data_IF_692438595559
#
_entry.id   IF_692438595559
#
_cell.length_a   1.000
_cell.length_b   1.000
_cell.length_c   1.000
_cell.angle_alpha   90.00
_cell.angle_beta   90.00
_cell.angle_gamma   90.00
#
_symmetry.space_group_name_H-M   'P 1'
#
loop_
_entity.id
_entity.type
_entity.pdbx_description
1 polymer ?
#
# COMPACT_ATOMS: atom_id res chain seq x y z
N UNK A 1 -4.00 3.85 0.08
CA UNK A 1 -4.16 4.70 1.16
C UNK A 1 -5.53 3.96 1.88
N UNK A 2 -6.47 3.31 1.84
CA UNK A 2 -7.34 3.27 2.60
C UNK A 2 -7.89 1.49 3.38
N UNK A 3 -6.49 0.93 3.07
CA UNK A 3 -6.89 -0.54 3.54
C UNK A 3 -6.41 -0.27 5.01
N UNK A 4 -6.90 -0.52 6.24
CA UNK A 4 -6.38 -0.52 7.69
C UNK A 4 -4.97 -1.26 7.85
N UNK A 5 -4.39 -2.33 7.32
CA UNK A 5 -4.12 -3.16 7.21
C UNK A 5 -2.32 -3.09 6.85
N UNK A 6 -2.92 -1.98 5.42
CA UNK A 6 -1.69 -2.00 4.70
C UNK A 6 -1.67 -0.06 3.92
N UNK A 7 -2.50 0.37 4.57
CA UNK A 7 -2.11 2.10 4.41
C UNK A 7 -0.36 2.35 4.53
N UNK A 8 0.23 2.02 6.00
CA UNK A 8 1.26 2.24 5.96
C UNK A 8 2.30 2.11 4.78
N UNK A 9 2.00 0.83 3.92
CA UNK A 9 3.50 0.39 2.93
C UNK A 9 3.03 1.19 2.00
N UNK A 10 1.82 2.39 1.79
CA UNK A 10 1.94 3.18 0.94
C UNK A 10 2.58 4.66 1.54
N UNK A 11 3.82 5.45 0.68
CA UNK A 11 4.57 6.51 0.72
C UNK A 11 3.54 7.69 1.48
N UNK A 12 2.54 7.72 0.78
CA UNK A 12 1.64 8.67 0.98
C UNK A 12 1.03 8.78 2.63
N UNK A 13 0.86 7.54 2.89
CA UNK A 13 0.70 7.53 4.06
C UNK A 13 1.31 7.95 5.62
N UNK A 14 2.64 8.18 5.22
CA UNK A 14 3.62 8.92 6.18
C UNK A 14 3.20 10.62 5.67
N UNK A 15 3.34 11.10 4.69
CA UNK A 15 2.97 12.36 4.31
C UNK A 15 0.88 12.93 5.11
N UNK A 16 0.46 11.82 4.59
CA UNK A 16 -1.28 12.52 5.43
C UNK A 16 -0.90 12.41 7.03
N UNK A 17 -0.24 11.18 7.78
CA UNK A 17 -0.13 11.18 8.80
C UNK A 17 0.87 12.31 9.40
N UNK A 18 1.83 12.73 8.65
CA UNK A 18 2.72 14.38 9.34
C UNK A 18 1.10 15.30 8.89
N UNK A 19 0.46 15.35 8.06
CA UNK A 19 -0.80 16.77 8.02
C UNK A 19 -1.54 16.29 9.29
N UNK A 20 -1.97 15.33 9.62
CA UNK A 20 -3.20 14.79 10.36
C UNK A 20 -2.16 15.36 11.83
N UNK A 21 -0.90 14.64 11.93
CA UNK A 21 -0.23 15.45 13.12
C UNK A 21 0.32 16.82 13.36
N UNK A 22 0.44 17.80 12.09
CA UNK A 22 0.09 18.67 11.99
C UNK A 22 -1.10 19.49 12.31
N UNK A 23 -2.14 18.97 11.76
CA UNK A 23 -3.67 19.75 12.43
C UNK A 23 -3.24 18.90 14.07
N UNK A 24 -3.30 18.25 14.67
CA UNK A 24 -3.41 18.03 16.39
C UNK A 24 -2.71 18.97 16.53
N UNK A 25 -1.65 19.23 16.31
CA UNK A 25 -0.69 20.22 17.06
C UNK A 25 -0.80 21.36 17.09
N UNK A 26 -1.38 21.85 16.10
CA UNK A 26 -2.41 23.03 15.75
C UNK A 26 -3.09 23.10 16.96
N UNK A 27 -4.11 22.16 16.90
CA UNK A 27 -5.31 22.04 17.95
C UNK A 27 -4.33 22.13 19.76
N UNK A 28 -3.46 20.99 19.91
CA UNK A 28 -2.93 21.31 21.25
C UNK A 28 -2.44 22.21 21.28
N UNK A 29 -1.95 22.87 20.75
CA UNK A 29 -1.01 24.24 21.03
C UNK A 29 -2.21 25.22 21.33
N UNK A 30 -3.52 25.29 20.95
CA UNK A 30 -4.39 26.45 21.11
C UNK A 30 -5.23 25.89 22.50
N UNK A 31 -5.32 24.79 22.89
CA UNK A 31 -5.80 24.57 24.00
C UNK A 31 -5.26 25.68 25.18
N UNK A 32 -6.58 25.67 26.39
CA UNK A 32 -6.64 26.07 27.26
C UNK A 32 -5.94 25.42 28.70
N UNK A 33 -5.74 24.46 28.24
CA UNK A 33 -5.92 23.54 29.66
C UNK A 33 -4.07 22.52 28.84
N UNK A 34 -3.26 22.35 30.11
CA UNK A 34 -1.88 21.64 29.30
C UNK A 34 -2.26 20.57 28.87
N UNK A 35 -1.52 20.01 27.47
CA UNK A 35 -2.06 18.69 26.85
C UNK A 35 -0.97 17.52 27.95
N UNK A 36 0.16 17.62 27.99
CA UNK A 36 0.77 16.62 28.63
C UNK A 36 0.23 16.05 29.99
N UNK A 37 -1.18 16.77 30.67
CA UNK A 37 -1.99 16.49 31.46
C UNK A 37 -2.99 15.97 31.53
N UNK A 38 -3.84 15.88 30.51
CA UNK A 38 -4.98 16.40 30.03
C UNK A 38 -5.52 15.44 28.96
N UNK A 39 -5.16 13.86 29.02
CA UNK A 39 -5.33 12.87 28.39
C UNK A 39 -6.58 12.77 28.25
N UNK A 40 -7.57 12.83 27.13
CA UNK A 40 -8.93 12.67 27.16
C UNK A 40 -9.16 10.92 27.00
N UNK A 41 -9.43 10.80 28.23
CA UNK A 41 -10.27 9.38 28.41
C UNK A 41 -11.75 9.47 28.53
N UNK A 42 -12.31 8.57 28.15
CA UNK A 42 -13.86 8.04 28.74
C UNK A 42 -13.62 6.59 29.38
N UNK A 43 -14.27 5.93 30.20
CA UNK A 43 -14.02 4.64 30.97
C UNK A 43 -14.59 4.08 30.08
N UNK A 44 -15.48 4.17 29.19
CA UNK A 44 -15.92 3.14 27.71
C UNK A 44 -14.81 3.04 26.80
N UNK A 45 -14.18 4.12 26.50
CA UNK A 45 -13.23 3.94 25.53
C UNK A 45 -12.49 2.51 25.89
N UNK A 46 -11.95 1.28 24.66
CA UNK A 46 -11.52 0.14 24.56
C UNK A 46 -9.71 0.18 25.88
N UNK A 47 -9.54 -0.71 26.79
CA UNK A 47 -8.22 -0.68 27.41
C UNK A 47 -7.15 -0.26 26.68
N UNK A 48 -6.91 -0.54 25.36
CA UNK A 48 -6.03 0.02 24.29
C UNK A 48 -5.76 1.39 24.34
N UNK A 49 -6.73 1.94 24.45
CA UNK A 49 -6.66 3.29 24.66
C UNK A 49 -6.54 3.80 25.86
N UNK A 50 -6.40 3.31 27.44
CA UNK A 50 -6.11 4.09 28.37
C UNK A 50 -4.99 5.05 28.58
N UNK A 51 -4.89 6.26 29.11
CA UNK A 51 -3.58 6.40 29.47
C UNK A 51 -2.22 5.93 30.01
N UNK A 52 -2.58 5.13 30.45
CA UNK A 52 -1.43 4.29 30.99
C UNK A 52 -0.95 3.21 30.33
N UNK A 53 -1.56 3.10 29.05
CA UNK A 53 -1.46 1.29 28.12
C UNK A 53 0.02 1.51 27.48
N UNK A 54 0.69 1.15 27.42
CA UNK A 54 2.05 0.89 26.63
C UNK A 54 1.38 0.89 25.01
N UNK A 55 2.10 1.79 23.96
CA UNK A 55 1.37 1.55 22.94
C UNK A 55 2.34 0.13 22.08
N UNK A 56 1.56 -0.22 21.72
CA UNK A 56 1.64 -1.88 21.47
C UNK A 56 2.70 -1.79 19.87
N UNK A 57 3.65 -3.25 20.21
CA UNK A 57 4.22 -3.20 19.44
C UNK A 57 5.78 -1.70 19.19
N UNK A 58 5.63 -0.63 20.01
CA UNK A 58 6.60 0.25 20.01
C UNK A 58 7.68 0.05 20.69
N UNK A 59 8.67 -0.25 20.19
CA UNK A 59 10.21 -0.45 20.87
C UNK A 59 10.81 0.33 22.15
N UNK A 60 10.35 1.48 21.95
CA UNK A 60 10.33 2.53 23.17
C UNK A 60 9.35 2.29 24.12
N UNK A 61 8.51 1.74 24.53
CA UNK A 61 7.65 1.15 25.32
C UNK A 61 6.91 2.27 25.92
N UNK A 62 7.04 3.23 25.08
CA UNK A 62 6.08 4.55 25.49
C UNK A 62 4.57 4.06 25.67
N UNK A 63 4.01 5.17 26.83
CA UNK A 63 2.47 5.06 26.69
C UNK A 63 1.37 6.16 25.86
N UNK A 64 0.30 5.70 25.87
CA UNK A 64 -0.34 6.68 25.33
C UNK A 64 -0.32 8.22 26.01
N UNK A 65 -0.80 8.20 26.77
CA UNK A 65 -0.39 9.38 27.72
C UNK A 65 1.04 10.39 27.09
N UNK A 66 1.88 9.55 27.20
CA UNK A 66 3.43 10.06 26.84
C UNK A 66 3.58 10.78 25.17
N UNK A 67 2.37 10.05 24.46
CA UNK A 67 2.10 10.56 22.95
C UNK A 67 2.05 11.92 22.84
N UNK A 68 1.50 12.72 24.26
CA UNK A 68 1.14 13.94 24.42
C UNK A 68 2.47 15.24 25.05
N UNK A 69 3.36 14.48 25.12
CA UNK A 69 4.30 15.16 25.54
C UNK A 69 4.84 16.10 24.70
N UNK A 70 5.22 17.38 25.42
CA UNK A 70 5.94 18.56 24.63
C UNK A 70 7.48 18.46 24.31
N UNK A 71 8.34 17.28 24.64
CA UNK A 71 9.50 16.83 24.51
C UNK A 71 9.25 16.41 22.44
N UNK A 72 8.60 15.69 21.89
CA UNK A 72 8.16 15.39 20.77
C UNK A 72 8.27 16.62 19.89
N UNK A 73 7.73 18.20 20.34
CA UNK A 73 7.91 19.31 19.45
C UNK A 73 9.43 19.98 20.10
N UNK A 74 9.49 19.93 21.11
CA UNK A 74 10.73 20.86 21.32
C UNK A 74 12.13 19.85 21.28
N UNK A 75 12.28 18.80 21.00
CA UNK A 75 13.47 18.03 20.55
C UNK A 75 13.29 17.12 19.55
N UNK A 76 12.29 16.85 19.11
CA UNK A 76 12.38 15.73 17.68
C UNK A 76 12.22 16.09 16.61
N UNK A 77 11.01 17.01 16.26
CA UNK A 77 10.55 17.93 15.59
C UNK A 77 9.60 18.90 15.31
N UNK A 78 9.49 20.05 14.34
CA UNK A 78 8.84 20.92 14.36
C UNK A 78 8.16 21.49 12.78
N UNK A 79 6.85 21.39 12.88
CA UNK A 79 5.93 21.69 11.67
C UNK A 79 6.47 23.10 11.47
N UNK A 80 6.61 23.30 10.72
CA UNK A 80 6.41 24.88 9.33
C UNK A 80 4.75 25.25 9.62
N UNK A 81 4.59 26.58 9.97
CA UNK A 81 3.26 27.15 9.97
C UNK A 81 2.76 26.90 8.30
N UNK A 82 1.66 25.90 7.85
CA UNK A 82 0.94 25.98 6.83
C UNK A 82 1.64 27.98 6.15
N UNK A 83 1.59 28.04 4.81
CA UNK A 83 1.58 29.23 4.44
C UNK A 83 0.76 30.20 4.95
N UNK A 84 0.92 31.49 5.00
CA UNK A 84 0.10 31.94 6.09
C UNK A 84 -0.26 33.68 4.84
N UNK A 85 0.27 33.54 3.98
CA UNK A 85 0.20 34.82 2.84
C UNK A 85 0.28 34.28 1.52
N UNK A 86 0.16 34.42 0.08
CA UNK A 86 0.97 33.83 -0.64
C UNK A 86 1.70 35.51 -1.41
N UNK A 87 2.52 35.50 -0.64
CA UNK A 87 3.70 37.04 -0.96
C UNK A 87 4.24 37.35 -2.23
N UNK A 88 4.21 36.12 -3.41
CA UNK A 88 4.56 36.03 -4.33
C UNK A 88 3.27 36.56 -4.90
N UNK A 89 1.89 36.06 -5.13
CA UNK A 89 1.04 36.98 -5.47
C UNK A 89 1.34 38.36 -5.17
N UNK A 90 1.04 39.41 -6.00
CA UNK A 90 1.13 41.10 -5.88
C UNK A 90 -0.10 41.26 -4.69
N UNK A 91 -0.28 40.84 -3.50
CA UNK A 91 -1.31 41.50 -2.42
C UNK A 91 -2.19 40.36 -2.28
N UNK A 92 -1.75 39.10 -1.25
CA UNK A 92 -2.77 38.49 -0.71
C UNK A 92 -3.16 38.03 1.19
N UNK A 93 -3.93 38.74 1.42
CA UNK A 93 -4.15 38.01 3.09
C UNK A 93 -5.24 37.63 2.95
N UNK A 94 -5.40 36.57 3.10
CA UNK A 94 -6.53 35.48 3.18
C UNK A 94 -7.61 35.72 3.48
N UNK A 95 -8.61 34.54 2.13
CA UNK A 95 -8.98 33.47 2.82
C UNK A 95 -9.25 32.51 1.78
N UNK A 96 -8.33 31.07 1.93
CA UNK A 96 -8.66 29.86 0.63
C UNK A 96 -7.73 29.44 0.49
N UNK A 97 -6.01 29.65 0.12
CA UNK A 97 -6.52 31.37 -0.99
C UNK A 97 -5.40 30.65 -1.93
N UNK A 98 -5.78 31.52 -3.13
CA UNK A 98 -5.41 30.75 -4.49
C UNK A 98 -4.46 31.98 -5.52
N UNK A 99 -3.44 31.80 -5.85
CA UNK A 99 -3.60 32.11 -7.55
C UNK A 99 -3.06 31.33 -8.75
N UNK A 100 -4.05 30.42 -9.20
CA UNK A 100 -3.87 29.49 -9.64
C UNK A 100 -4.54 29.93 -11.75
N UNK A 101 -4.02 30.00 -12.50
CA UNK A 101 -3.90 28.93 -13.64
C UNK A 101 -2.63 28.91 -14.71
N UNK A 102 -1.98 28.12 -14.86
CA UNK A 102 -0.59 27.79 -15.81
C UNK A 102 0.22 28.04 -15.32
N UNK A 103 0.86 28.94 -14.01
CA UNK A 103 2.17 29.37 -13.62
C UNK A 103 1.67 31.04 -14.18
N UNK A 104 2.49 32.03 -12.81
CA UNK A 104 3.87 32.00 -12.70
C UNK A 104 3.41 32.46 -11.04
N UNK A 105 3.88 32.11 -10.05
CA UNK A 105 3.90 32.56 -8.48
C UNK A 105 2.64 31.97 -7.81
N UNK A 106 2.42 30.88 -8.51
CA UNK A 106 0.71 30.15 -8.26
C UNK A 106 0.97 29.98 -6.73
N UNK A 107 -0.42 30.07 -5.84
CA UNK A 107 -0.78 29.76 -4.95
C UNK A 107 -2.11 28.59 -4.68
N UNK A 108 -2.35 28.10 -4.15
CA UNK A 108 -3.69 27.51 -3.97
C UNK A 108 -4.20 26.72 -2.74
N UNK A 109 -5.45 27.69 -2.46
CA UNK A 109 -6.67 26.28 -1.68
C UNK A 109 -7.97 26.83 -2.39
N UNK A 110 -9.08 26.52 -2.64
CA UNK A 110 -10.33 27.11 -2.74
C UNK A 110 -11.53 26.03 -3.12
N UNK A 111 -12.12 25.70 -2.62
CA UNK A 111 -13.66 26.35 -2.49
C UNK A 111 -14.29 25.54 -1.13
N UNK A 112 -15.15 26.56 -0.01
CA UNK A 112 -16.19 26.50 0.01
C UNK A 112 -17.26 28.26 0.24
N UNK A 113 -18.12 28.52 0.18
CA UNK A 113 -19.00 28.97 0.49
C UNK A 113 -20.48 28.21 0.17
N UNK A 114 -21.46 27.87 1.11
CA UNK A 114 -22.84 28.05 1.15
C UNK A 114 -22.46 28.27 3.10
N UNK A 115 -23.57 29.47 3.40
CA UNK A 115 -23.89 29.53 4.40
C UNK A 115 -24.99 31.13 4.11
N UNK A 116 -26.47 30.60 4.01
CA UNK A 116 -27.16 31.18 4.81
C UNK A 116 -28.73 30.62 4.49
N UNK A 117 -29.05 29.32 5.54
CA UNK A 117 -30.29 30.14 6.07
C UNK A 117 -30.21 29.71 7.39
N UNK A 118 -30.34 30.48 8.43
CA UNK A 118 -30.56 30.40 9.78
C UNK A 118 -32.06 30.02 10.27
N UNK A 119 -32.69 28.72 10.82
CA UNK A 119 -33.73 28.39 11.85
C UNK A 119 -33.38 27.37 12.71
N UNK A 120 -32.91 28.01 13.93
CA UNK A 120 -33.15 26.89 15.08
C UNK A 120 -34.20 26.08 14.73
N UNK A 121 -33.69 24.49 14.83
CA UNK A 121 -34.46 24.09 16.04
C UNK A 121 -33.71 22.61 16.03
N UNK A 122 -33.39 22.71 17.43
CA UNK A 122 -32.79 21.91 18.28
C UNK A 122 -33.59 20.49 18.28
N UNK A 123 -32.60 19.41 17.92
CA UNK A 123 -32.96 17.94 18.38
C UNK A 123 -31.35 16.96 18.09
N UNK A 124 -31.09 16.72 19.33
CA UNK A 124 -30.53 15.24 18.92
C UNK A 124 -29.86 14.93 18.07
N UNK A 125 -28.57 14.56 17.95
CA UNK A 125 -27.57 13.75 17.26
C UNK A 125 -27.89 12.79 16.37
N UNK A 126 -28.17 12.74 14.77
CA UNK A 126 -28.70 11.77 14.09
C UNK A 126 -27.23 11.68 13.26
N UNK A 127 -25.57 11.44 13.18
CA UNK A 127 -24.80 11.20 12.26
C UNK A 127 -25.25 10.37 11.81
N UNK A 128 -25.45 10.35 10.31
CA UNK A 128 -25.57 9.87 9.48
C UNK A 128 -23.64 9.26 8.87
N UNK A 129 -23.57 8.01 9.72
CA UNK A 129 -22.81 6.75 9.25
C UNK A 129 -22.42 6.62 8.24
N UNK A 130 -21.26 6.68 7.44
CA UNK A 130 -21.02 5.60 6.22
C UNK A 130 -21.11 4.28 6.77
N UNK A 131 -22.20 3.90 6.58
CA UNK A 131 -22.43 2.36 6.73
C UNK A 131 -21.72 1.39 5.50
N UNK A 132 -20.39 0.88 5.70
CA UNK A 132 -19.40 0.13 5.47
C UNK A 132 -20.68 -1.35 5.31
N UNK A 133 -20.90 -1.57 4.61
CA UNK A 133 -21.46 -2.65 4.42
C UNK A 133 -20.48 -4.26 4.75
N UNK A 134 -20.78 -4.06 6.21
CA UNK A 134 -20.35 -5.22 6.67
C UNK A 134 -21.71 -6.13 6.61
N UNK A 135 -21.67 -7.28 6.38
CA UNK A 135 -22.93 -8.31 5.93
C UNK A 135 -22.68 -9.00 7.15
N UNK A 136 -23.43 -8.62 8.27
CA UNK A 136 -23.80 -9.18 9.65
C UNK A 136 -24.84 -10.68 9.07
N UNK A 137 -23.42 -11.82 9.42
CA UNK A 137 -24.64 -12.72 9.25
C UNK A 137 -25.00 -12.96 10.83
N UNK A 138 -25.97 -12.91 10.56
CA UNK A 138 -27.29 -13.37 11.63
C UNK A 138 -27.27 -14.60 11.93
N UNK A 139 -25.99 -15.04 12.94
CA UNK A 139 -26.68 -16.41 13.48
C UNK A 139 -27.32 -16.79 14.10
N UNK A 140 -28.43 -17.09 13.88
CA UNK A 140 -29.56 -17.43 14.94
C UNK A 140 -29.05 -18.45 16.05
N UNK A 141 -29.70 -17.56 17.18
CA UNK A 141 -29.53 -18.51 18.49
C UNK A 141 -30.64 -19.47 18.67
N UNK A 142 -30.26 -20.89 18.54
CA UNK A 142 -31.09 -22.21 18.71
C UNK A 142 -30.04 -22.76 19.13
N UNK A 143 -29.46 -23.21 20.13
CA UNK A 143 -29.01 -24.55 20.88
C UNK A 143 -27.75 -24.41 21.90
N UNK A 144 -28.20 -24.50 23.44
CA UNK A 144 -27.62 -25.15 24.13
C UNK A 144 -26.25 -26.05 23.92
N UNK A 145 -24.98 -25.55 24.20
CA UNK A 145 -24.27 -26.72 24.38
C UNK A 145 -23.40 -26.57 24.82
N UNK A 146 -22.18 -26.91 25.82
CA UNK A 146 -21.51 -26.56 26.80
C UNK A 146 -20.21 -26.09 26.13
N UNK A 147 -19.81 -24.88 27.13
CA UNK A 147 -18.40 -23.95 26.84
C UNK A 147 -17.26 -25.26 27.43
N UNK A 148 -16.62 -25.20 26.50
CA UNK A 148 -14.96 -25.87 26.66
C UNK A 148 -14.23 -24.74 26.47
N UNK A 149 -13.68 -24.93 27.84
CA UNK A 149 -12.70 -23.30 27.45
C UNK A 149 -11.26 -23.74 26.37
N UNK A 150 -11.78 -23.39 25.39
CA UNK A 150 -10.57 -22.60 24.67
C UNK A 150 -10.17 -21.22 24.24
N UNK A 151 -9.29 -21.44 25.37
CA UNK A 151 -8.45 -20.12 24.88
C UNK A 151 -8.20 -19.65 23.37
N UNK A 152 -8.97 -18.51 23.44
CA UNK A 152 -9.01 -17.62 22.19
C UNK A 152 -7.47 -17.05 21.90
N UNK A 153 -7.17 -18.39 21.17
CA UNK A 153 -5.83 -18.26 20.35
C UNK A 153 -6.21 -16.82 19.23
N UNK A 154 -6.02 -15.54 19.51
CA UNK A 154 -5.75 -14.50 18.71
C UNK A 154 -4.54 -14.69 17.62
N UNK A 155 -5.27 -15.70 16.90
CA UNK A 155 -4.49 -15.74 15.58
C UNK A 155 -3.95 -14.29 14.82
N UNK A 156 -2.90 -14.22 15.03
CA UNK A 156 -2.39 -13.30 14.42
C UNK A 156 -2.76 -13.19 12.56
N UNK A 157 -4.24 -12.68 11.99
CA UNK A 157 -3.73 -12.11 10.60
C UNK A 157 -2.81 -11.50 10.06
N UNK A 158 -1.73 -12.58 9.70
CA UNK A 158 -0.76 -11.94 8.79
C UNK A 158 -1.08 -11.48 7.83
N UNK A 159 -0.75 -9.86 7.17
CA UNK A 159 -0.77 -9.32 5.92
C UNK A 159 -0.84 -10.62 5.22
N UNK A 160 -0.27 -11.59 4.79
CA UNK A 160 -0.54 -12.88 4.20
C UNK A 160 -2.00 -13.43 3.80
N UNK A 161 -3.12 -13.39 5.25
CA UNK A 161 -3.83 -13.82 5.12
C UNK A 161 -5.13 -13.24 4.62
N UNK A 162 -4.93 -11.69 4.50
CA UNK A 162 -6.41 -10.86 4.22
C UNK A 162 -6.39 -10.47 2.70
N UNK A 163 -7.60 -11.06 1.74
CA UNK A 163 -7.62 -10.75 0.17
C UNK A 163 -7.77 -9.19 0.30
N UNK A 164 -7.63 -8.36 -1.14
CA UNK A 164 -8.29 -7.51 -1.03
C UNK A 164 -9.34 -7.49 -2.07
N UNK A 165 -10.00 -5.97 -1.35
CA UNK A 165 -11.18 -6.17 -2.03
C UNK A 165 -11.08 -4.54 -2.47
N UNK A 166 -11.20 -4.11 -3.86
CA UNK A 166 -11.43 -2.94 -4.61
C UNK A 166 -12.69 -2.46 -4.69
N UNK A 167 -13.00 -1.35 -4.76
CA UNK A 167 -14.51 -0.77 -5.22
C UNK A 167 -15.04 -0.26 -6.26
N UNK A 168 -13.70 -0.99 -7.33
CA UNK A 168 -14.58 -0.84 -8.88
C UNK A 168 -15.03 0.50 -9.10
N UNK A 169 -14.43 1.56 -8.30
CA UNK A 169 -14.94 3.01 -8.49
C UNK A 169 -14.23 3.71 -9.84
N UNK A 170 -15.33 4.14 -10.71
CA UNK A 170 -14.45 5.16 -12.02
C UNK A 170 -15.13 6.36 -12.17
N UNK A 171 -14.50 7.49 -11.89
CA UNK A 171 -15.11 8.85 -12.11
C UNK A 171 -16.38 8.86 -11.32
N UNK A 172 -16.57 8.30 -10.33
CA UNK A 172 -17.50 8.65 -9.17
C UNK A 172 -18.57 7.51 -9.61
N UNK A 173 -18.63 6.68 -10.42
CA UNK A 173 -19.41 5.28 -11.04
C UNK A 173 -18.93 4.32 -10.15
N UNK A 174 -19.56 3.17 -9.15
CA UNK A 174 -19.09 1.87 -9.07
C UNK A 174 -19.46 0.67 -10.02
N UNK A 175 -18.44 0.70 -11.24
CA UNK A 175 -19.15 -0.14 -11.91
C UNK A 175 -17.60 -1.16 -12.84
N UNK A 176 -17.60 -2.56 -12.55
CA UNK A 176 -16.32 -3.33 -12.60
C UNK A 176 -16.25 -3.44 -13.84
N UNK A 177 -17.80 -2.90 -15.09
CA UNK A 177 -17.64 -3.53 -16.48
C UNK A 177 -16.84 -1.99 -16.79
N UNK A 178 -16.63 -1.22 -16.65
CA UNK A 178 -15.82 0.26 -16.50
C UNK A 178 -14.54 -0.09 -16.58
N UNK A 179 -13.95 -1.38 -15.90
CA UNK A 179 -12.55 -1.85 -16.19
C UNK A 179 -12.48 -2.64 -17.19
N UNK A 180 -10.99 -2.85 -16.97
CA UNK A 180 -10.36 -4.10 -18.19
C UNK A 180 -9.11 -4.46 -17.36
N UNK A 181 -8.54 -6.05 -17.24
CA UNK A 181 -7.87 -6.36 -16.43
C UNK A 181 -6.53 -6.65 -17.69
N UNK A 182 -5.08 -6.01 -17.21
CA UNK A 182 -3.93 -6.62 -17.79
C UNK A 182 -3.36 -7.28 -16.82
N UNK A 183 -2.49 -8.54 -16.93
CA UNK A 183 -1.30 -8.80 -16.45
C UNK A 183 -0.42 -7.96 -16.64
N UNK A 184 0.78 -8.24 -15.42
CA UNK A 184 1.84 -7.43 -14.87
C UNK A 184 2.73 -8.73 -14.43
N UNK A 185 3.65 -8.75 -15.20
CA UNK A 185 4.76 -9.55 -14.39
C UNK A 185 5.54 -9.13 -13.44
N UNK A 186 5.65 -9.99 -12.58
CA UNK A 186 6.68 -9.65 -11.35
C UNK A 186 7.97 -10.42 -11.23
N UNK A 187 8.81 -9.58 -11.46
CA UNK A 187 10.39 -10.42 -11.10
C UNK A 187 10.93 -10.15 -10.02
N UNK A 188 10.72 -10.97 -8.92
CA UNK A 188 11.73 -11.07 -7.63
C UNK A 188 12.87 -11.40 -7.37
N UNK A 189 14.10 -10.59 -6.91
CA UNK A 189 15.22 -11.04 -6.59
C UNK A 189 14.96 -11.15 -4.90
N UNK A 190 15.73 -11.87 -4.76
CA UNK A 190 15.79 -12.23 -2.79
C UNK A 190 17.07 -11.21 -2.79
N UNK A 191 16.12 -10.59 -1.56
CA UNK A 191 17.52 -9.95 -0.54
C UNK A 191 18.26 -10.37 0.37
N UNK A 192 19.48 -10.16 0.28
CA UNK A 192 20.65 -9.98 0.45
C UNK A 192 20.25 -10.54 2.05
N UNK A 193 21.24 -11.57 2.87
CA UNK A 193 21.19 -11.61 4.31
C UNK A 193 19.70 -12.21 5.10
N UNK A 194 18.79 -12.67 4.13
CA UNK A 194 18.11 -13.35 4.82
C UNK A 194 18.12 -15.19 5.23
N UNK A 195 17.55 -15.39 6.52
CA UNK A 195 17.81 -16.77 6.97
C UNK A 195 15.99 -16.82 6.97
N UNK A 196 16.03 -18.34 6.58
CA UNK A 196 14.97 -19.34 6.59
C UNK A 196 14.60 -20.54 7.78
N UNK A 197 16.17 -20.28 8.30
CA UNK A 197 16.12 -21.84 9.54
C UNK A 197 15.93 -23.17 8.55
N UNK A 198 16.49 -23.52 7.23
CA UNK A 198 16.12 -24.73 6.72
C UNK A 198 17.65 -25.09 7.06
N UNK A 199 17.81 -25.93 8.08
CA UNK A 199 18.91 -26.91 8.23
C UNK A 199 19.83 -27.68 7.11
N UNK A 200 20.75 -27.30 6.90
CA UNK A 200 21.76 -28.45 5.92
C UNK A 200 21.89 -29.80 6.52
N UNK A 201 21.52 -30.54 5.82
CA UNK A 201 22.40 -31.87 6.85
C UNK A 201 23.91 -32.25 5.91
N UNK A 202 24.93 -32.40 6.74
CA UNK A 202 26.35 -32.33 6.29
C UNK A 202 26.38 -33.82 6.98
N UNK A 203 27.17 -35.07 6.26
CA UNK A 203 27.88 -36.49 6.89
C UNK A 203 26.87 -36.51 7.80
N UNK A 204 25.88 -36.65 7.16
CA UNK A 204 24.50 -37.20 8.84
C UNK A 204 24.00 -36.20 9.85
N UNK A 205 24.86 -34.91 10.19
CA UNK A 205 24.86 -34.12 11.01
C UNK A 205 24.04 -32.81 10.37
N UNK A 206 23.12 -32.21 11.59
CA UNK A 206 22.67 -31.45 11.04
C UNK A 206 24.18 -30.26 11.36
N UNK A 207 24.26 -28.83 10.33
CA UNK A 207 24.76 -28.03 10.04
C UNK A 207 24.28 -26.86 10.41
N UNK A 208 24.96 -26.44 11.44
CA UNK A 208 24.12 -25.32 12.15
C UNK A 208 24.94 -23.69 11.76
N UNK A 209 24.13 -22.67 11.28
CA UNK A 209 24.25 -21.72 10.62
C UNK A 209 24.23 -21.56 9.09
N UNK A 210 23.69 -22.75 8.74
CA UNK A 210 23.92 -22.79 6.89
C UNK A 210 22.17 -23.06 6.10
N UNK A 211 21.73 -22.03 6.16
CA UNK A 211 20.31 -22.02 5.19
C UNK A 211 20.66 -22.88 4.17
N UNK A 212 19.57 -23.91 3.79
CA UNK A 212 19.51 -24.63 2.69
C UNK A 212 19.21 -23.63 1.52
N UNK A 213 18.82 -22.90 1.65
CA UNK A 213 18.74 -21.26 0.66
C UNK A 213 19.60 -20.25 0.73
N UNK A 214 20.45 -20.37 1.64
CA UNK A 214 21.85 -19.51 1.65
C UNK A 214 22.62 -19.30 0.46
N UNK A 215 22.73 -18.05 -0.10
CA UNK A 215 22.72 -17.73 -1.63
C UNK A 215 24.49 -17.63 -1.86
N UNK A 216 25.47 -18.39 -0.87
CA UNK A 216 26.82 -17.33 -1.21
C UNK A 216 27.68 -18.68 -2.31
N UNK A 217 26.63 -19.96 -2.68
CA UNK A 217 27.22 -21.03 -3.58
C UNK A 217 26.79 -20.54 -4.78
N UNK A 218 25.87 -19.72 -5.30
CA UNK A 218 25.13 -19.67 -6.38
C UNK A 218 25.82 -18.39 -7.28
N UNK A 219 26.14 -17.63 -6.66
CA UNK A 219 26.55 -16.27 -6.88
C UNK A 219 27.50 -15.10 -6.37
N UNK A 220 28.83 -15.14 -7.54
CA UNK A 220 29.84 -14.15 -6.76
C UNK A 220 29.59 -12.84 -6.32
N UNK A 221 29.18 -12.57 -5.34
CA UNK A 221 28.96 -11.25 -4.92
C UNK A 221 29.96 -11.13 -3.65
N UNK A 222 29.97 -9.68 -3.78
CA UNK A 222 31.09 -9.45 -2.90
C UNK A 222 30.49 -9.46 -1.04
N UNK A 223 31.31 -9.78 -0.11
CA UNK A 223 30.55 -9.56 1.44
C UNK A 223 30.03 -8.08 1.29
N UNK A 224 30.41 -7.08 0.85
CA UNK A 224 30.27 -6.09 0.95
C UNK A 224 28.80 -5.27 0.37
N UNK A 225 28.00 -6.44 -0.06
CA UNK A 225 26.21 -6.43 -0.59
C UNK A 225 25.56 -6.41 0.68
N UNK A 226 26.41 -7.40 1.58
CA UNK A 226 25.49 -7.98 2.77
C UNK A 226 25.10 -6.85 3.97
N UNK A 227 25.38 -5.84 4.13
CA UNK A 227 25.26 -4.85 4.57
C UNK A 227 23.98 -4.16 5.44
N UNK A 228 23.07 -4.13 4.36
CA UNK A 228 21.86 -3.84 4.00
C UNK A 228 20.72 -4.74 5.04
N UNK A 229 21.02 -4.73 6.29
CA UNK A 229 20.08 -5.56 7.35
C UNK A 229 18.78 -4.78 8.01
N UNK A 230 18.15 -4.55 6.82
CA UNK A 230 16.65 -4.11 7.53
C UNK A 230 16.58 -4.77 8.41
N UNK A 231 16.67 -4.22 9.59
CA UNK A 231 16.56 -4.69 11.08
C UNK A 231 14.46 -5.25 11.39
N UNK A 232 13.96 -4.40 10.65
CA UNK A 232 12.61 -5.09 11.13
C UNK A 232 11.82 -5.45 10.26
N UNK A 233 12.24 -6.30 8.90
CA UNK A 233 11.61 -6.64 8.25
C UNK A 233 11.18 -8.16 8.41
N UNK A 234 9.79 -8.45 9.20
CA UNK A 234 8.90 -9.51 9.52
C UNK A 234 8.57 -10.28 8.31
N UNK A 235 9.73 -10.86 7.72
CA UNK A 235 9.89 -11.86 6.61
C UNK A 235 8.26 -12.99 6.95
N UNK A 236 7.90 -13.84 6.35
CA UNK A 236 6.86 -15.10 6.76
C UNK A 236 7.88 -15.72 7.15
N UNK A 237 7.88 -16.78 8.41
CA UNK A 237 9.00 -17.56 8.51
C UNK A 237 8.46 -18.83 7.18
N UNK A 238 7.73 -18.63 6.45
CA UNK A 238 7.43 -19.35 5.30
C UNK A 238 8.20 -19.57 4.18
N UNK A 239 8.58 -18.25 3.88
CA UNK A 239 9.61 -17.46 2.83
C UNK A 239 8.28 -16.94 1.82
N UNK A 240 6.89 -16.99 2.01
CA UNK A 240 5.83 -16.23 1.14
C UNK A 240 6.14 -14.94 1.49
N UNK A 241 6.34 -14.13 0.39
CA UNK A 241 5.79 -12.68 0.79
C UNK A 241 4.86 -11.61 -0.25
N UNK A 242 4.51 -10.62 -0.28
CA UNK A 242 3.55 -10.38 -1.39
C UNK A 242 4.39 -8.81 -1.84
N UNK A 243 3.83 -9.17 -3.14
CA UNK A 243 4.33 -7.51 -4.01
C UNK A 243 2.56 -7.06 -4.74
N UNK A 244 2.98 -5.83 -4.19
CA UNK A 244 1.54 -5.28 -4.58
C UNK A 244 1.91 -4.14 -5.84
N UNK A 245 0.53 -4.36 -6.55
CA UNK A 245 0.88 -3.78 -7.95
C UNK A 245 -0.59 -2.71 -7.53
N UNK A 246 -0.16 -1.35 -7.88
CA UNK A 246 -1.44 -0.22 -7.57
C UNK A 246 -1.11 0.28 -9.51
N UNK A 247 -2.59 0.67 -9.23
CA UNK A 247 -2.92 1.23 -10.60
C UNK A 247 -3.35 2.76 -10.17
N UNK A 248 -3.03 3.66 -10.51
CA UNK A 248 -3.39 5.03 -10.69
C UNK A 248 -3.76 5.82 -11.78
N UNK A 249 -4.88 6.23 -11.70
CA UNK A 249 -5.43 6.84 -13.43
C UNK A 249 -5.24 8.16 -13.44
N UNK A 250 -4.30 8.29 -14.57
CA UNK A 250 -4.18 9.43 -15.51
C UNK A 250 -5.07 10.48 -15.69
N UNK A 251 -5.69 9.65 -16.86
CA UNK A 251 -7.11 10.83 -17.70
C UNK A 251 -8.23 10.48 -16.85
N UNK A 252 -9.04 9.36 -15.96
CA UNK A 252 -9.47 9.18 -14.85
C UNK A 252 -9.28 9.35 -13.37
N UNK A 253 -10.53 9.40 -12.66
CA UNK A 253 -10.36 8.86 -11.31
C UNK A 253 -10.93 7.85 -10.71
N UNK A 254 -9.82 7.12 -10.92
CA UNK A 254 -10.02 5.80 -10.04
C UNK A 254 -8.77 4.94 -10.00
N UNK A 255 -8.96 4.16 -9.12
CA UNK A 255 -7.93 3.31 -7.80
C UNK A 255 -7.89 1.62 -8.02
N UNK A 256 -6.97 1.16 -8.77
CA UNK A 256 -6.95 -0.74 -8.20
C UNK A 256 -6.15 -0.61 -7.84
N UNK A 257 -6.16 -1.66 -6.80
CA UNK A 257 -4.64 -2.48 -5.93
C UNK A 257 -5.06 -3.80 -6.25
N UNK A 258 -3.85 -4.53 -6.37
CA UNK A 258 -4.06 -6.08 -6.25
C UNK A 258 -2.89 -6.41 -5.63
N UNK A 259 -2.55 -7.55 -5.59
CA UNK A 259 -1.20 -8.02 -5.17
C UNK A 259 -0.74 -10.01 -5.88
N UNK A 260 0.37 -9.99 -5.55
CA UNK A 260 1.04 -11.62 -6.07
C UNK A 260 1.65 -11.99 -5.24
N UNK A 261 1.95 -13.33 -5.01
CA UNK A 261 2.92 -13.98 -4.20
C UNK A 261 4.29 -14.00 -4.73
N UNK A 262 4.83 -14.09 -3.92
CA UNK A 262 6.29 -14.65 -4.49
C UNK A 262 6.78 -15.60 -3.17
N UNK A 263 8.31 -16.08 -3.84
CA UNK A 263 9.01 -17.19 -2.71
C UNK A 263 9.88 -15.97 -2.80
N UNK A 264 10.16 -15.86 -1.05
CA UNK A 264 11.62 -14.93 -0.89
C UNK A 264 12.65 -15.87 -0.47
N UNK A 265 12.48 -17.61 -0.64
CA UNK A 265 13.67 -18.67 -0.30
C UNK A 265 14.35 -18.41 -1.55
N UNK A 266 13.36 -18.32 -3.03
CA UNK A 266 14.87 -18.15 -3.81
C UNK A 266 15.21 -16.97 -4.40
N UNK A 267 16.34 -17.37 -5.00
CA UNK A 267 16.84 -16.12 -5.35
C UNK A 267 16.70 -15.38 -6.17
N UNK A 268 15.46 -16.19 -7.53
CA UNK A 268 14.95 -15.15 -8.38
C UNK A 268 13.12 -15.62 -8.28
N UNK A 269 12.21 -15.14 -8.03
CA UNK A 269 10.73 -15.59 -8.11
C UNK A 269 10.51 -14.96 -9.28
N UNK A 270 9.07 -15.66 -10.54
CA UNK A 270 8.76 -14.73 -11.04
C UNK A 270 7.25 -15.28 -10.82
N UNK A 271 6.23 -14.00 -10.63
CA UNK A 271 4.67 -14.01 -10.49
C UNK A 271 4.10 -13.11 -11.24
N UNK A 272 3.04 -13.20 -11.49
CA UNK A 272 1.92 -12.42 -11.91
C UNK A 272 0.82 -11.54 -11.46
N UNK A 273 0.39 -10.60 -11.52
CA UNK A 273 -0.59 -9.95 -10.85
C UNK A 273 -1.27 -9.56 -11.88
N UNK A 274 -2.89 -9.25 -11.60
CA UNK A 274 -3.95 -8.99 -12.55
C UNK A 274 -4.34 -7.88 -12.43
N UNK A 275 -4.14 -6.56 -12.70
CA UNK A 275 -4.55 -5.44 -12.44
C UNK A 275 -5.79 -5.12 -13.16
N UNK A 276 -6.72 -3.77 -12.58
CA UNK A 276 -7.48 -3.51 -13.77
C UNK A 276 -7.05 -1.78 -14.18
N UNK A 277 -7.48 -1.13 -15.05
CA UNK A 277 -7.91 -0.10 -15.75
C UNK A 277 -8.67 0.09 -16.38
N UNK A 278 -8.97 1.67 -16.81
CA UNK A 278 -10.23 1.63 -17.48
C UNK A 278 -10.22 1.37 -18.59
N UNK A 279 -11.56 0.49 -19.22
CA UNK A 279 -11.89 0.26 -20.34
C UNK A 279 -11.83 1.29 -21.63
N UNK A 280 -11.00 1.07 -22.28
CA UNK A 280 -10.69 2.11 -23.70
C UNK A 280 -11.54 2.79 -24.23
N UNK A 281 -12.94 1.92 -24.00
CA UNK A 281 -13.84 1.79 -25.07
C UNK A 281 -14.77 3.08 -24.58
N UNK A 282 -14.45 3.62 -23.18
CA UNK A 282 -15.58 4.08 -22.50
C UNK A 282 -14.87 6.08 -23.05
N UNK A 283 -13.31 6.40 -22.78
CA UNK A 283 -12.73 7.01 -23.33
C UNK A 283 -11.08 6.55 -23.17
N UNK A 284 -10.07 7.44 -23.22
CA UNK A 284 -8.91 7.60 -22.59
C UNK A 284 -8.37 7.12 -21.74
N UNK A 285 -8.04 5.91 -21.58
CA UNK A 285 -7.27 5.43 -20.46
C UNK A 285 -5.58 5.16 -20.15
N UNK A 286 -5.35 6.27 -19.73
CA UNK A 286 -3.73 6.49 -19.44
C UNK A 286 -4.02 6.49 -18.15
N UNK A 287 -2.76 5.56 -17.72
CA UNK A 287 -2.64 5.42 -16.13
C UNK A 287 -1.08 5.17 -15.44
N UNK A 288 -0.82 5.21 -14.41
CA UNK A 288 0.36 5.12 -13.45
C UNK A 288 0.44 3.84 -13.04
N UNK A 289 1.40 2.75 -13.18
CA UNK A 289 1.07 1.46 -12.27
C UNK A 289 2.34 1.42 -12.02
N UNK A 290 2.57 1.61 -10.58
CA UNK A 290 3.82 1.00 -9.78
C UNK A 290 3.82 -0.34 -8.75
N UNK A 291 4.66 -0.97 -8.51
CA UNK A 291 4.78 -1.96 -7.91
C UNK A 291 6.01 -1.96 -6.44
N UNK A 292 5.31 -2.46 -5.43
CA UNK A 292 5.87 -2.33 -4.47
C UNK A 292 5.90 -3.86 -3.21
N UNK A 293 6.84 -4.30 -3.12
CA UNK A 293 7.12 -5.35 -1.01
C UNK A 293 5.85 -4.83 -0.60
N UNK A 294 5.83 -5.92 0.60
CA UNK A 294 5.24 -6.10 1.92
C UNK A 294 5.91 -4.82 2.75
N UNK A 295 7.39 -4.87 2.33
CA UNK A 295 8.39 -4.05 3.26
C UNK A 295 7.92 -2.08 2.79
N UNK A 296 7.49 -2.14 1.81
CA UNK A 296 7.35 -1.03 0.94
C UNK A 296 8.54 -0.20 0.04
N UNK A 297 8.99 -1.31 -0.33
CA UNK A 297 10.12 -0.87 -1.11
C UNK A 297 9.81 -1.54 -2.99
N UNK A 298 10.21 -0.25 -3.49
CA UNK A 298 9.76 -0.07 -5.00
C UNK A 298 10.56 -0.90 -5.69
N UNK A 299 9.47 -1.54 -6.86
CA UNK A 299 10.31 -2.82 -7.74
C UNK A 299 10.12 -1.46 -9.05
N UNK A 300 10.92 -1.64 -9.53
CA UNK A 300 11.76 -1.07 -11.28
C UNK A 300 10.79 -1.33 -12.43
N UNK A 301 9.81 -0.63 -12.93
CA UNK A 301 9.16 -0.56 -14.18
C UNK A 301 9.91 -1.14 -15.68
N UNK A 302 9.44 -2.40 -16.20
CA UNK A 302 9.98 -2.77 -17.66
C UNK A 302 8.85 -2.72 -18.10
N UNK A 303 9.00 -2.42 -19.86
CA UNK A 303 8.15 -2.36 -20.36
C UNK A 303 8.66 -3.15 -22.06
N UNK A 304 7.82 -3.96 -22.58
CA UNK A 304 8.08 -4.77 -23.94
C UNK A 304 8.23 -3.76 -24.68
N UNK A 305 9.30 -4.09 -25.75
CA UNK A 305 9.29 -3.29 -27.02
C UNK A 305 9.03 -4.32 -28.16
N UNK A 306 7.78 -3.73 -28.83
CA UNK A 306 7.16 -3.97 -29.87
C UNK A 306 8.56 -3.93 -30.93
N UNK A 307 8.41 -4.50 -31.66
CA UNK A 307 9.16 -4.29 -32.68
C UNK A 307 10.51 -5.14 -32.82
N UNK A 308 11.06 -5.74 -31.72
CA UNK A 308 12.37 -6.30 -31.54
C UNK A 308 12.73 -7.76 -31.59
N UNK A 309 13.22 -8.26 -32.47
CA UNK A 309 13.45 -10.05 -32.20
C UNK A 309 13.68 -10.52 -31.14
N UNK A 310 14.19 -9.89 -30.30
CA UNK A 310 14.39 -10.14 -28.51
C UNK A 310 13.05 -9.97 -27.85
N UNK A 311 12.76 -10.80 -27.17
CA UNK A 311 11.38 -10.79 -26.09
C UNK A 311 11.89 -9.33 -25.00
N UNK A 312 12.47 -8.82 -25.01
CA UNK A 312 13.43 -7.99 -24.32
C UNK A 312 12.71 -6.65 -23.41
N UNK A 313 12.26 -6.99 -22.16
CA UNK A 313 11.84 -5.50 -21.39
C UNK A 313 13.13 -4.62 -20.97
N UNK A 314 12.86 -3.63 -21.37
CA UNK A 314 13.48 -2.51 -21.17
C UNK A 314 12.84 -1.08 -19.90
N UNK A 315 13.81 -0.53 -19.52
CA UNK A 315 13.44 0.20 -17.92
C UNK A 315 12.01 1.49 -19.22
N UNK A 316 10.93 1.79 -18.43
CA UNK A 316 10.28 2.41 -18.56
C UNK A 316 9.69 3.52 -17.52
N UNK A 317 8.79 3.95 -17.36
CA UNK A 317 8.18 4.91 -16.58
C UNK A 317 7.15 4.64 -15.69
N UNK A 318 7.05 2.92 -16.40
CA UNK A 318 5.21 2.49 -15.67
C UNK A 318 4.17 3.34 -16.21
N UNK A 319 4.01 4.00 -16.84
CA UNK A 319 2.70 5.17 -17.33
C UNK A 319 2.22 3.71 -18.79
N UNK A 320 1.26 3.95 -18.44
CA UNK A 320 0.68 2.71 -19.72
C UNK A 320 -0.27 3.98 -20.37
N UNK A 321 -0.78 3.85 -21.80
CA UNK A 321 -1.53 4.57 -22.10
C UNK A 321 -2.46 3.26 -23.02
N UNK A 322 -3.40 2.28 -22.98
CA UNK A 322 -4.54 0.97 -22.90
C UNK A 322 -5.27 1.50 -24.47
N UNK A 323 -5.22 1.07 -25.43
CA UNK A 323 -5.87 0.97 -26.73
C UNK A 323 -7.04 0.22 -26.94
N UNK A 324 -7.75 0.50 -28.11
CA UNK A 324 -8.46 -0.70 -28.81
C UNK A 324 -8.04 -1.17 -29.89
N UNK A 325 -6.69 -1.21 -29.82
CA UNK A 325 -5.87 -1.60 -31.18
C UNK A 325 -5.57 -3.01 -30.81
N UNK A 326 -5.32 -3.89 -32.06
CA UNK A 326 -4.76 -5.39 -31.69
C UNK A 326 -3.03 -5.62 -31.69
N UNK A 327 -2.41 -6.28 -30.98
CA UNK A 327 -2.92 -7.25 -30.04
C UNK A 327 -3.66 -6.20 -28.78
N UNK A 328 -4.89 -6.86 -28.23
CA UNK A 328 -5.51 -5.87 -27.33
C UNK A 328 -4.34 -5.49 -25.96
N UNK A 329 -3.55 -6.86 -25.70
CA UNK A 329 -2.53 -7.41 -24.43
C UNK A 329 -3.81 -6.97 -22.87
N UNK A 330 -5.49 -7.23 -23.31
CA UNK A 330 -6.02 -7.35 -22.22
C UNK A 330 -7.42 -7.62 -22.33
N UNK A 331 -8.01 -8.39 -20.67
CA UNK A 331 -9.11 -9.05 -20.81
C UNK A 331 -10.50 -7.80 -20.33
N UNK A 332 -11.74 -8.15 -20.39
CA UNK A 332 -12.72 -7.55 -19.77
C UNK A 332 -12.94 -8.43 -18.57
N UNK A 333 -12.45 -9.83 -18.02
CA UNK A 333 -12.67 -10.32 -16.72
C UNK A 333 -11.21 -10.94 -16.77
N UNK A 334 -10.85 -11.23 -15.01
CA UNK A 334 -9.93 -12.65 -15.05
C UNK A 334 -9.61 -13.32 -15.56
N UNK A 335 -10.53 -14.25 -16.11
CA UNK A 335 -10.71 -15.60 -17.25
C UNK A 335 -9.94 -14.83 -18.54
N UNK A 336 -10.28 -14.09 -19.26
CA UNK A 336 -10.05 -13.93 -20.67
C UNK A 336 -8.43 -13.28 -20.30
N UNK A 337 -8.15 -12.68 -19.18
CA UNK A 337 -6.50 -12.85 -19.26
C UNK A 337 -5.76 -13.77 -18.88
N UNK A 338 -6.28 -14.66 -17.84
CA UNK A 338 -5.63 -16.30 -18.02
C UNK A 338 -5.58 -16.69 -18.86
N UNK A 339 -6.81 -16.76 -20.04
CA UNK A 339 -6.54 -17.27 -21.15
C UNK A 339 -5.42 -16.46 -22.40
N UNK A 340 -5.29 -15.06 -22.08
CA UNK A 340 -3.58 -14.65 -22.69
C UNK A 340 -2.91 -14.86 -22.33
N UNK A 341 -2.79 -15.22 -20.81
CA UNK A 341 -1.53 -16.18 -20.68
C UNK A 341 -1.37 -17.20 -20.84
N UNK A 342 -2.43 -18.29 -20.71
CA UNK A 342 -2.16 -20.01 -21.18
C UNK A 342 -2.64 -20.22 -22.25
N UNK A 343 -2.22 -21.26 -23.08
CA UNK A 343 -2.65 -21.84 -23.87
C UNK A 343 -3.04 -23.21 -23.49
N UNK A 344 -4.39 -23.76 -23.65
CA UNK A 344 -4.44 -24.80 -23.45
C UNK A 344 -3.73 -25.82 -24.38
N UNK A 345 -3.11 -27.14 -24.57
CA UNK A 345 -3.07 -27.79 -25.47
C UNK A 345 -4.21 -28.73 -25.60
N UNK A 346 -4.09 -29.38 -26.89
CA UNK A 346 -4.89 -30.76 -26.85
C UNK A 346 -4.26 -31.82 -26.33
N UNK A 347 -4.67 -32.17 -24.89
CA UNK A 347 -4.06 -33.14 -23.87
C UNK A 347 -3.72 -32.82 -22.62
N UNK A 348 -4.15 -31.59 -22.04
CA UNK A 348 -4.01 -31.07 -20.41
C UNK A 348 -2.82 -30.51 -19.88
N UNK A 349 -2.05 -29.85 -21.01
CA UNK A 349 -0.53 -29.25 -20.16
C UNK A 349 -1.05 -27.67 -20.30
N UNK A 350 -0.96 -27.07 -19.71
CA UNK A 350 -0.60 -25.45 -19.25
C UNK A 350 0.41 -25.20 -20.26
N UNK A 351 0.74 -24.11 -20.98
CA UNK A 351 1.73 -23.77 -21.52
C UNK A 351 1.47 -21.65 -21.17
N UNK A 352 2.64 -21.67 -20.41
CA UNK A 352 2.14 -20.17 -20.33
C UNK A 352 3.44 -19.65 -21.48
N UNK A 353 2.63 -18.63 -22.02
CA UNK A 353 3.23 -17.32 -23.02
C UNK A 353 3.41 -15.71 -22.41
N UNK A 354 4.83 -15.43 -22.24
CA UNK A 354 4.91 -14.08 -21.66
C UNK A 354 4.77 -12.96 -22.92
N UNK A 355 4.64 -13.75 -24.16
CA UNK A 355 4.25 -12.80 -25.17
C UNK A 355 3.44 -11.71 -25.20
N UNK A 356 2.50 -11.98 -24.48
CA UNK A 356 1.46 -10.88 -23.80
C UNK A 356 1.34 -10.24 -22.40
N UNK A 357 2.86 -10.15 -21.95
CA UNK A 357 2.76 -9.35 -20.87
C UNK A 357 3.79 -7.81 -21.55
N UNK A 358 3.22 -7.12 -21.68
CA UNK A 358 3.31 -5.66 -21.52
C UNK A 358 4.27 -4.85 -20.50
N UNK A 359 4.06 -5.36 -19.13
CA UNK A 359 4.42 -4.52 -18.68
C UNK A 359 5.23 -5.81 -17.36
N UNK A 360 6.22 -5.59 -16.76
CA UNK A 360 7.22 -6.37 -16.00
C UNK A 360 7.73 -5.20 -14.55
N UNK A 361 7.61 -5.78 -13.41
CA UNK A 361 8.53 -5.26 -12.45
C UNK A 361 9.40 -5.92 -11.72
N UNK A 362 10.47 -5.64 -11.67
CA UNK A 362 11.87 -6.05 -11.20
C UNK A 362 12.04 -5.21 -9.89
N UNK A 363 11.81 -6.03 -8.62
CA UNK A 363 12.36 -5.72 -7.46
C UNK A 363 13.43 -6.60 -7.07
N UNK A 364 14.61 -5.94 -7.23
CA UNK A 364 15.72 -6.29 -7.34
C UNK A 364 16.91 -5.50 -6.17
N UNK A 365 15.91 -4.75 -5.70
CA UNK A 365 16.65 -3.48 -3.96
C UNK A 365 17.57 -3.57 -3.88
N UNK A 366 19.02 -3.83 -5.09
CA UNK A 366 20.28 -3.16 -5.12
C UNK A 366 20.25 -1.90 -4.94
N UNK A 367 19.42 -1.17 -5.50
CA UNK A 367 19.40 0.70 -5.18
C UNK A 367 18.53 1.06 -4.42
N UNK A 368 18.80 1.76 -3.63
CA UNK A 368 18.38 2.37 -2.60
C UNK A 368 17.61 4.00 -3.25
N UNK A 369 16.50 4.30 -3.73
CA UNK A 369 16.00 5.53 -4.17
C UNK A 369 16.88 6.88 -2.99
N UNK A 370 17.41 6.72 -2.73
CA UNK A 370 17.83 7.55 -1.44
C UNK A 370 19.39 7.03 -1.02
N UNK A 371 19.86 6.61 -1.83
CA UNK A 371 21.14 6.05 -1.10
C UNK A 371 22.65 6.90 -1.41
N UNK A 372 21.91 8.11 -2.06
CA UNK A 372 23.30 9.65 -2.68
C UNK A 372 22.45 10.71 -2.63
N UNK A 373 21.94 10.58 -0.95
CA UNK A 373 21.43 11.96 -0.26
C UNK A 373 21.92 12.38 0.90
#
# INVERSE_FOLDING_TARGET
MAGMNTSASDPVFYLHLCFIDYVWEQFRQGQTVDPEKDYPFDRRAPPSQAPNRIMDKLKTGKRNIEGYSNVNTDQYYRYEKSPTTCSQCSGNKYPYLRCGNLNKELCSATNRPRNKASRARRSTGDWLGYETFIEKKTVSKTGRTKRSNQKKQTSFITEMDSSMQNSFLLDGEPDIKRWVFIPVKIVHKRPSGLLFGTKVIKNKNIADGVDVYSYNNYMNYTDEEQQSAYSHSFTSGSGADKVFVQVDGMSYNGKYVDYTIVDSRLPVSESIAIVAVKNPKLNSSISYISAYDSHGRICRPHCHSNGSYSNQYKTCSGVINLTEEKPKLYGKDVGEVTRLLYKSGKGKEFSRSDENIFLSFYCDFDEIPWGKC
#
